data_IF_015478434647
#
_entry.id   IF_015478434647
#
_cell.length_a   1.000
_cell.length_b   1.000
_cell.length_c   1.000
_cell.angle_alpha   90.00
_cell.angle_beta   90.00
_cell.angle_gamma   90.00
#
_symmetry.space_group_name_H-M   'P 1'
#
loop_
_entity.id
_entity.type
_entity.pdbx_description
1 polymer ?
#
# COMPACT_ATOMS: atom_id res chain seq x y z
N UNK A 1 -50.65 -61.44 27.48
CA UNK A 1 -51.67 -61.05 26.81
C UNK A 1 -51.25 -59.41 26.00
N UNK A 2 -51.17 -59.08 24.92
CA UNK A 2 -51.56 -59.51 23.72
C UNK A 2 -50.04 -59.15 22.71
N UNK A 3 -49.42 -59.59 22.41
CA UNK A 3 -48.58 -59.13 20.91
C UNK A 3 -48.36 -58.45 19.83
N UNK A 4 -47.44 -57.70 19.23
CA UNK A 4 -47.23 -57.60 17.82
C UNK A 4 -47.01 -56.09 17.27
N UNK A 5 -46.32 -55.93 16.16
CA UNK A 5 -46.14 -54.80 15.30
C UNK A 5 -45.96 -53.52 15.52
N UNK A 6 -44.50 -52.67 15.42
CA UNK A 6 -43.63 -53.11 14.03
C UNK A 6 -43.96 -52.78 13.07
N UNK A 7 -43.10 -51.33 12.33
CA UNK A 7 -42.62 -50.41 11.41
C UNK A 7 -42.11 -49.18 11.37
N UNK A 8 -41.18 -49.09 10.91
CA UNK A 8 -40.62 -48.20 9.78
C UNK A 8 -40.10 -46.91 10.47
N UNK A 9 -38.80 -46.65 10.31
CA UNK A 9 -37.65 -45.59 9.90
C UNK A 9 -37.97 -44.82 8.55
N UNK A 10 -37.77 -43.75 8.52
CA UNK A 10 -37.58 -42.62 7.80
C UNK A 10 -38.49 -41.99 7.21
N UNK A 11 -38.97 -40.50 7.13
CA UNK A 11 -39.28 -39.86 6.15
C UNK A 11 -39.00 -38.15 6.78
N UNK A 12 -37.52 -37.73 7.45
CA UNK A 12 -36.78 -36.64 5.90
C UNK A 12 -38.04 -35.02 6.17
N UNK A 13 -36.80 -34.22 6.68
CA UNK A 13 -37.66 -32.85 6.03
C UNK A 13 -38.16 -32.13 6.96
N UNK A 14 -37.77 -30.66 7.61
CA UNK A 14 -38.10 -29.24 7.68
C UNK A 14 -37.64 -28.82 8.87
N UNK A 15 -36.64 -28.13 9.35
CA UNK A 15 -36.61 -27.44 9.89
C UNK A 15 -35.76 -27.32 10.99
N UNK A 16 -34.36 -27.23 11.18
CA UNK A 16 -33.39 -26.83 12.23
C UNK A 16 -32.65 -25.77 11.24
N UNK A 17 -33.20 -24.32 11.51
CA UNK A 17 -32.28 -22.90 11.16
C UNK A 17 -32.41 -22.43 12.34
N UNK A 18 -32.83 -22.43 13.65
CA UNK A 18 -33.10 -21.24 14.07
C UNK A 18 -32.09 -20.91 15.60
N UNK A 19 -31.36 -21.56 15.58
CA UNK A 19 -30.40 -21.72 16.53
C UNK A 19 -29.00 -20.69 16.24
N UNK A 20 -28.78 -20.57 14.84
CA UNK A 20 -27.51 -19.52 14.81
C UNK A 20 -27.86 -18.06 15.13
N UNK A 21 -29.25 -17.60 14.78
CA UNK A 21 -29.76 -15.87 15.22
C UNK A 21 -30.04 -15.75 16.01
N UNK A 22 -30.45 -16.63 17.28
CA UNK A 22 -30.41 -15.65 18.46
C UNK A 22 -28.89 -14.91 19.32
N UNK A 23 -27.99 -15.85 18.39
CA UNK A 23 -26.94 -15.31 19.35
C UNK A 23 -26.28 -13.63 18.95
N UNK A 24 -27.06 -13.39 17.68
CA UNK A 24 -26.83 -12.20 16.75
C UNK A 24 -28.15 -10.75 17.87
N UNK A 25 -28.38 -11.32 18.13
CA UNK A 25 -29.37 -10.01 18.83
C UNK A 25 -28.78 -9.93 20.33
N UNK A 26 -27.86 -9.85 21.08
CA UNK A 26 -27.27 -9.80 22.07
C UNK A 26 -26.67 -8.80 22.25
N UNK A 27 -26.40 -7.94 21.39
CA UNK A 27 -25.18 -7.14 21.60
C UNK A 27 -25.85 -6.04 21.42
N UNK A 28 -26.74 -5.53 20.79
CA UNK A 28 -27.27 -4.32 20.24
C UNK A 28 -27.98 -3.12 21.49
N UNK A 29 -27.46 -3.82 22.64
CA UNK A 29 -28.22 -2.55 24.30
C UNK A 29 -27.25 -2.64 25.25
N UNK A 30 -25.98 -2.55 24.96
CA UNK A 30 -24.88 -2.16 25.69
C UNK A 30 -24.49 -0.80 24.95
N UNK A 31 -24.86 0.29 26.05
CA UNK A 31 -24.29 2.22 25.63
C UNK A 31 -23.01 1.89 26.42
N UNK A 32 -22.09 1.70 25.17
CA UNK A 32 -20.83 1.30 24.91
C UNK A 32 -20.11 0.49 24.16
N UNK A 33 -20.55 -0.10 23.26
CA UNK A 33 -19.91 -0.77 22.43
C UNK A 33 -19.35 0.39 20.76
N UNK A 34 -17.99 0.73 21.08
CA UNK A 34 -16.94 1.40 20.48
C UNK A 34 -16.41 0.28 19.87
N UNK A 35 -16.43 0.19 18.07
CA UNK A 35 -16.32 -0.35 17.49
C UNK A 35 -14.80 0.50 17.29
N UNK A 36 -13.48 -0.68 18.14
CA UNK A 36 -12.22 -0.97 18.04
C UNK A 36 -11.61 -1.00 16.75
N UNK A 37 -11.52 0.54 15.92
CA UNK A 37 -11.26 0.00 14.55
C UNK A 37 -9.95 -0.45 15.16
N UNK A 38 -9.16 -1.73 14.47
CA UNK A 38 -8.01 -2.11 14.29
C UNK A 38 -7.08 -0.55 14.20
N UNK A 39 -5.87 -0.53 14.72
CA UNK A 39 -4.55 0.43 14.67
C UNK A 39 -3.79 -0.31 13.82
N UNK A 40 -3.89 0.20 12.31
CA UNK A 40 -3.12 -0.53 10.98
C UNK A 40 -1.93 0.28 11.91
N UNK A 41 -1.23 -1.11 12.82
CA UNK A 41 0.06 -0.33 12.72
C UNK A 41 1.21 -0.57 11.74
N UNK A 42 1.63 0.45 11.33
CA UNK A 42 2.65 0.92 10.11
C UNK A 42 3.58 -0.14 10.17
N UNK A 43 3.47 -1.20 9.50
CA UNK A 43 4.62 -1.88 8.77
C UNK A 43 5.91 -1.42 9.01
N UNK A 44 6.29 0.00 8.73
CA UNK A 44 7.45 0.31 8.69
C UNK A 44 7.94 1.11 10.26
N UNK A 45 6.83 1.14 10.92
CA UNK A 45 6.97 2.38 12.15
C UNK A 45 6.12 3.79 11.91
N UNK A 46 7.00 4.23 12.88
CA UNK A 46 6.03 5.51 12.43
C UNK A 46 6.29 6.55 11.03
N UNK A 47 5.85 6.83 9.96
CA UNK A 47 6.63 7.09 8.69
C UNK A 47 6.56 8.60 8.60
N UNK A 48 6.27 9.37 9.92
CA UNK A 48 6.43 10.92 10.13
C UNK A 48 7.67 11.63 10.46
N UNK A 49 8.34 10.23 11.38
CA UNK A 49 9.80 10.75 11.42
C UNK A 49 10.44 11.00 10.31
N UNK A 50 9.79 10.35 8.92
CA UNK A 50 10.83 11.13 7.58
C UNK A 50 10.77 12.15 7.33
N UNK A 51 9.55 12.89 7.55
CA UNK A 51 9.03 14.03 6.89
C UNK A 51 9.89 15.63 7.30
N UNK A 52 11.00 15.32 6.67
CA UNK A 52 12.12 16.26 6.82
C UNK A 52 13.15 15.99 6.08
N UNK A 53 13.76 17.14 5.42
CA UNK A 53 14.93 16.79 4.23
C UNK A 53 16.41 16.22 5.02
N UNK A 54 16.67 16.03 6.08
CA UNK A 54 17.45 15.61 6.46
C UNK A 54 17.53 14.20 7.35
N UNK A 55 16.16 13.84 6.52
CA UNK A 55 15.82 12.31 7.10
C UNK A 55 15.70 11.23 5.98
N UNK A 56 15.90 12.10 4.70
CA UNK A 56 16.03 11.00 3.43
C UNK A 56 16.68 9.98 3.20
N UNK A 57 18.19 9.94 3.82
CA UNK A 57 19.26 8.90 3.98
C UNK A 57 18.40 7.94 5.10
N UNK A 58 18.14 8.21 5.68
CA UNK A 58 17.41 7.17 6.92
C UNK A 58 16.02 6.37 6.23
N UNK A 59 15.33 6.48 5.45
CA UNK A 59 14.64 5.88 4.52
C UNK A 59 15.24 4.60 3.79
N UNK A 60 16.55 5.21 3.60
CA UNK A 60 16.71 4.29 2.62
C UNK A 60 18.31 3.03 2.95
N UNK A 61 18.34 3.53 4.31
CA UNK A 61 19.17 3.00 5.47
C UNK A 61 18.29 2.30 6.34
N UNK A 62 17.01 2.13 6.58
CA UNK A 62 16.20 1.17 6.53
C UNK A 62 16.28 -0.01 6.00
N UNK A 63 16.50 -1.02 6.42
CA UNK A 63 16.67 -2.89 5.97
C UNK A 63 15.02 -2.83 5.14
N UNK A 64 14.27 -2.88 5.91
CA UNK A 64 13.49 -3.03 5.65
C UNK A 64 12.30 -2.51 4.40
N UNK A 65 12.61 -1.29 3.97
CA UNK A 65 12.32 -0.26 3.34
C UNK A 65 13.01 -0.65 1.48
N UNK A 66 14.05 -0.43 2.30
CA UNK A 66 15.19 -1.04 1.39
C UNK A 66 15.28 -2.52 0.38
N UNK A 67 14.98 -3.48 1.10
CA UNK A 67 14.68 -5.08 1.09
C UNK A 67 13.43 -5.02 -0.13
N UNK A 68 12.44 -4.51 0.51
CA UNK A 68 11.04 -4.51 -0.25
C UNK A 68 11.37 -3.31 -1.53
N UNK A 69 11.78 -2.13 -1.80
CA UNK A 69 12.06 -1.29 -2.71
C UNK A 69 13.11 -2.00 -3.90
N UNK A 70 13.42 -2.88 -3.13
CA UNK A 70 14.65 -3.52 -4.21
C UNK A 70 14.21 -5.16 -4.86
N UNK A 71 13.34 -5.51 -4.14
CA UNK A 71 11.93 -6.27 -4.62
C UNK A 71 11.36 -5.95 -5.69
N UNK A 72 10.68 -4.66 -5.40
CA UNK A 72 9.76 -4.14 -6.19
C UNK A 72 10.87 -3.78 -7.40
N UNK A 73 11.72 -3.29 -7.57
CA UNK A 73 12.37 -2.46 -8.75
C UNK A 73 13.05 -3.21 -9.44
N UNK A 74 13.61 -4.56 -8.88
CA UNK A 74 14.30 -6.01 -9.45
C UNK A 74 15.54 -5.05 -9.84
N UNK A 75 15.94 -5.54 -11.07
CA UNK A 75 17.36 -4.65 -12.14
C UNK A 75 17.18 -3.22 -11.90
N UNK A 76 16.05 -2.74 -12.05
CA UNK A 76 15.93 -0.91 -12.10
C UNK A 76 16.19 -0.38 -10.60
N UNK A 77 16.39 -0.77 -9.51
CA UNK A 77 16.64 -0.35 -8.31
C UNK A 77 17.83 0.56 -8.56
N UNK A 78 19.09 -0.14 -9.20
CA UNK A 78 20.57 0.87 -9.31
C UNK A 78 20.00 2.72 -9.93
N UNK A 79 19.40 2.49 -11.14
CA UNK A 79 18.82 3.35 -12.17
C UNK A 79 17.55 4.20 -11.32
N UNK A 80 17.26 3.91 -10.55
CA UNK A 80 16.27 4.66 -9.35
C UNK A 80 16.66 5.12 -8.44
N UNK A 81 17.80 4.36 -7.71
CA UNK A 81 18.02 5.16 -6.42
C UNK A 81 19.03 6.20 -6.48
N UNK A 82 20.25 6.35 -7.52
CA UNK A 82 21.16 6.89 -8.03
C UNK A 82 21.06 8.75 -8.10
N UNK A 83 19.25 9.01 -8.23
CA UNK A 83 18.71 9.91 -8.24
C UNK A 83 19.16 10.58 -6.78
N UNK A 84 18.71 9.40 -6.20
CA UNK A 84 18.56 10.43 -3.93
C UNK A 84 19.93 11.21 -3.81
N UNK A 85 20.60 11.69 -4.87
CA UNK A 85 22.06 13.00 -4.35
C UNK A 85 21.47 14.24 -3.96
N UNK A 86 20.72 14.71 -4.36
CA UNK A 86 19.83 16.04 -4.21
C UNK A 86 18.17 15.69 -3.60
N UNK A 87 17.75 16.65 -2.87
CA UNK A 87 16.59 16.02 -1.97
C UNK A 87 15.58 17.25 -2.54
N UNK A 88 14.02 16.76 -2.83
CA UNK A 88 12.75 17.72 -2.14
C UNK A 88 12.61 17.32 -0.98
N UNK A 89 12.27 18.35 -0.22
CA UNK A 89 11.40 18.52 1.24
C UNK A 89 10.16 17.11 1.24
N UNK A 90 10.29 16.30 1.72
CA UNK A 90 9.63 15.04 2.03
C UNK A 90 8.29 15.35 2.33
N UNK A 91 7.00 14.58 1.87
CA UNK A 91 6.11 15.11 2.66
C UNK A 91 4.97 14.07 2.82
N UNK A 92 4.07 14.51 3.85
CA UNK A 92 3.19 13.09 4.30
C UNK A 92 1.93 12.67 3.06
N UNK A 93 1.44 12.03 3.02
CA UNK A 93 0.69 11.08 1.69
C UNK A 93 -0.67 11.94 2.67
N UNK A 94 -2.16 11.68 1.81
CA UNK A 94 -3.17 11.50 2.14
C UNK A 94 -3.35 10.25 3.11
N UNK A 95 -2.47 9.29 3.19
CA UNK A 95 -2.74 7.88 3.97
C UNK A 95 -2.04 8.21 5.35
N UNK A 96 -1.38 8.82 5.18
CA UNK A 96 -0.12 9.12 6.53
C UNK A 96 1.44 8.09 6.13
N UNK A 97 1.31 8.71 4.88
CA UNK A 97 2.32 7.38 4.13
C UNK A 97 3.63 8.52 4.00
N UNK A 98 4.86 8.80 3.65
CA UNK A 98 5.55 9.94 3.35
C UNK A 98 6.34 9.99 1.51
N UNK A 99 5.95 10.87 1.12
CA UNK A 99 6.48 10.91 -0.23
C UNK A 99 7.96 11.50 -0.05
N UNK A 100 9.09 10.99 -0.97
CA UNK A 100 10.23 11.49 -0.71
C UNK A 100 10.49 11.88 -2.41
N UNK A 101 11.66 12.76 -2.54
CA UNK A 101 11.73 12.64 -4.45
C UNK A 101 13.10 13.35 -4.17
N UNK A 102 14.32 12.87 -5.24
CA UNK A 102 15.37 12.99 -5.32
C UNK A 102 15.68 13.27 -7.29
N UNK A 103 17.30 14.06 -6.98
CA UNK A 103 17.64 14.06 -8.39
C UNK A 103 19.18 14.31 -8.04
N UNK A 104 20.18 13.58 -9.24
CA UNK A 104 21.45 13.83 -9.78
C UNK A 104 21.94 15.17 -9.07
N UNK A 105 22.85 15.45 -8.78
CA UNK A 105 23.38 16.87 -8.34
C UNK A 105 23.34 17.78 -9.83
N UNK A 106 22.33 18.75 -9.80
CA UNK A 106 22.31 19.99 -10.73
C UNK A 106 21.50 19.17 -12.14
N UNK A 107 20.74 18.20 -11.92
CA UNK A 107 20.27 17.41 -12.84
C UNK A 107 18.52 17.49 -12.94
N UNK A 108 18.19 18.20 -11.99
CA UNK A 108 16.36 18.11 -11.31
C UNK A 108 15.87 17.95 -12.85
N UNK A 109 15.43 19.06 -13.47
CA UNK A 109 14.40 18.36 -14.46
C UNK A 109 15.09 17.39 -15.83
N UNK A 110 15.99 17.13 -15.36
CA UNK A 110 16.72 15.87 -16.55
C UNK A 110 16.63 14.43 -16.16
N UNK A 111 17.07 14.42 -14.67
CA UNK A 111 16.78 12.69 -14.30
C UNK A 111 16.40 12.99 -13.27
N UNK A 112 15.51 12.52 -12.58
CA UNK A 112 14.67 12.44 -11.40
C UNK A 112 13.51 10.81 -10.82
N UNK A 113 13.46 11.18 -9.60
CA UNK A 113 13.15 10.30 -8.99
C UNK A 113 12.25 10.32 -7.64
N UNK A 114 11.13 9.59 -7.52
CA UNK A 114 9.84 9.62 -6.45
C UNK A 114 9.70 8.56 -5.71
N UNK A 115 9.52 8.17 -4.50
CA UNK A 115 8.82 6.76 -3.75
C UNK A 115 7.78 7.60 -3.04
N UNK A 116 6.71 6.91 -2.90
CA UNK A 116 5.38 7.06 -1.74
C UNK A 116 5.84 5.60 -1.22
N UNK A 117 5.83 5.95 0.22
CA UNK A 117 5.45 4.43 1.18
C UNK A 117 4.62 4.85 2.33
N UNK A 118 3.74 3.54 1.84
CA UNK A 118 2.34 3.72 2.47
C UNK A 118 2.10 2.99 3.86
N UNK A 119 1.89 3.46 5.02
CA UNK A 119 1.88 2.70 6.50
C UNK A 119 1.25 0.89 6.21
N UNK A 120 0.66 0.75 5.53
CA UNK A 120 0.21 -0.60 5.29
C UNK A 120 1.57 -1.24 4.69
N UNK A 121 2.05 -0.93 3.53
CA UNK A 121 3.82 -0.99 3.99
C UNK A 121 3.72 -1.19 2.44
N UNK A 122 2.69 -0.19 1.58
CA UNK A 122 2.52 -0.49 0.05
C UNK A 122 3.44 0.61 -0.37
N UNK A 123 4.33 0.32 -1.36
CA UNK A 123 5.12 1.08 -2.16
C UNK A 123 5.21 1.36 -3.23
N UNK A 124 5.20 2.80 -3.76
CA UNK A 124 4.89 3.04 -5.37
C UNK A 124 6.84 3.55 -5.62
N UNK A 125 7.05 3.67 -6.88
CA UNK A 125 8.16 3.95 -7.76
C UNK A 125 7.97 5.04 -9.07
N UNK A 126 8.52 5.94 -8.80
CA UNK A 126 8.59 6.50 -10.61
C UNK A 126 9.86 7.05 -10.59
N UNK A 127 10.46 6.85 -11.94
CA UNK A 127 11.80 7.45 -12.34
C UNK A 127 11.62 8.24 -13.95
N UNK A 128 12.33 9.13 -14.28
CA UNK A 128 12.44 9.35 -15.79
C UNK A 128 13.40 8.57 -16.04
N UNK A 129 13.12 8.33 -17.74
CA UNK A 129 13.73 7.54 -18.60
C UNK A 129 13.93 8.61 -19.72
N UNK A 130 15.06 9.73 -19.68
CA UNK A 130 15.11 10.73 -20.74
C UNK A 130 15.10 9.98 -22.21
N UNK A 131 15.53 9.26 -21.93
CA UNK A 131 16.06 8.40 -23.51
C UNK A 131 14.94 8.02 -24.07
N UNK A 132 13.72 7.75 -23.64
CA UNK A 132 12.26 7.53 -24.15
C UNK A 132 11.26 8.35 -24.45
N UNK A 133 11.94 9.93 -23.40
CA UNK A 133 10.99 10.40 -23.11
C UNK A 133 9.16 9.35 -22.82
N UNK A 134 9.96 8.68 -21.36
CA UNK A 134 8.97 8.15 -20.27
C UNK A 134 9.37 8.40 -18.68
N UNK A 135 8.41 8.44 -18.07
CA UNK A 135 8.50 8.13 -16.45
C UNK A 135 8.00 6.41 -16.51
N UNK A 136 9.46 5.77 -15.64
CA UNK A 136 8.74 4.56 -15.23
C UNK A 136 8.05 4.78 -14.39
N UNK A 137 6.99 3.73 -13.91
CA UNK A 137 6.51 3.54 -12.88
C UNK A 137 6.06 2.17 -12.26
N UNK A 138 6.63 1.64 -11.22
CA UNK A 138 5.97 0.43 -10.15
C UNK A 138 5.55 0.84 -9.12
N UNK A 139 4.47 -0.41 -8.98
CA UNK A 139 3.11 -0.47 -7.86
C UNK A 139 3.65 -1.72 -7.07
N UNK A 140 3.71 -1.58 -5.69
CA UNK A 140 3.51 -3.13 -5.11
C UNK A 140 2.71 -3.60 -5.07
N UNK A 141 1.16 -3.03 -5.30
CA UNK A 141 -0.32 -3.35 -5.58
C UNK A 141 -0.29 -4.53 -6.63
N UNK A 142 0.65 -4.24 -7.79
CA UNK A 142 0.79 -5.24 -9.08
C UNK A 142 0.02 -4.30 -10.19
N UNK A 143 -1.32 -3.23 -9.56
CA UNK A 143 -1.31 -2.40 -11.30
C UNK A 143 -0.77 -1.18 -11.58
N UNK A 144 0.16 -1.83 -11.98
CA UNK A 144 1.40 -0.49 -12.75
C UNK A 144 -0.16 1.17 -13.37
N UNK A 145 -1.21 0.44 -13.72
CA UNK A 145 -2.17 1.17 -14.61
C UNK A 145 -2.54 3.00 -13.74
N UNK A 146 -2.59 2.44 -11.94
CA UNK A 146 -3.22 3.22 -11.14
C UNK A 146 -2.39 3.62 -10.49
N UNK A 147 -1.61 5.38 -10.96
CA UNK A 147 -0.69 6.23 -10.44
C UNK A 147 -1.19 6.42 -9.22
N UNK A 148 -0.46 6.64 -8.37
CA UNK A 148 -0.55 6.98 -7.32
C UNK A 148 -0.22 9.04 -7.21
N UNK A 149 -1.38 9.33 -6.62
CA UNK A 149 -2.10 10.59 -6.62
C UNK A 149 -0.71 11.52 -6.51
N UNK A 150 -0.05 11.41 -5.40
CA UNK A 150 1.56 12.28 -5.08
C UNK A 150 2.63 12.16 -6.49
N UNK A 151 2.53 10.87 -7.06
CA UNK A 151 3.74 10.80 -8.01
C UNK A 151 3.09 11.14 -9.22
N UNK A 152 1.68 10.77 -9.48
CA UNK A 152 1.39 11.73 -10.57
C UNK A 152 1.07 13.20 -10.76
N UNK A 153 1.28 13.79 -9.57
CA UNK A 153 1.66 15.53 -9.27
C UNK A 153 2.92 15.55 -9.31
N UNK A 154 3.88 14.75 -8.90
CA UNK A 154 5.19 14.91 -8.68
C UNK A 154 5.09 15.02 -10.77
N UNK A 155 5.01 14.03 -11.55
CA UNK A 155 5.06 13.96 -12.87
C UNK A 155 4.77 15.28 -13.44
N UNK A 156 3.65 16.15 -12.85
CA UNK A 156 3.02 17.58 -13.90
C UNK A 156 4.03 18.41 -14.15
N UNK A 157 5.28 18.05 -13.49
CA UNK A 157 6.63 19.04 -13.59
C UNK A 157 7.55 18.62 -14.85
N UNK A 158 7.40 17.49 -15.59
CA UNK A 158 8.01 17.36 -16.82
C UNK A 158 7.28 17.09 -18.04
N UNK A 159 7.55 18.60 -18.42
CA UNK A 159 6.79 18.64 -19.98
C UNK A 159 6.62 17.36 -21.28
N UNK A 160 5.54 17.05 -21.68
CA UNK A 160 5.90 15.88 -22.22
C UNK A 160 6.30 14.83 -22.50
N UNK A 161 6.46 14.13 -21.36
CA UNK A 161 6.41 13.09 -20.55
C UNK A 161 4.98 12.24 -20.18
N UNK A 162 4.90 11.06 -20.38
CA UNK A 162 3.81 9.59 -20.07
C UNK A 162 4.69 8.94 -19.61
N UNK A 163 3.81 8.43 -18.31
CA UNK A 163 4.07 6.55 -17.79
C UNK A 163 4.22 5.99 -18.79
N UNK A 164 4.56 4.87 -18.24
CA UNK A 164 4.77 3.62 -19.12
C UNK A 164 3.48 3.19 -19.05
N UNK A 165 3.33 2.22 -20.29
CA UNK A 165 1.66 1.36 -20.21
C UNK A 165 2.40 -0.51 -19.66
N UNK A 166 3.36 -0.37 -18.76
CA UNK A 166 3.78 -1.89 -18.30
C UNK A 166 3.25 -2.82 -17.57
#
# INVERSE_FOLDING_TARGET
>A
MSDIAGCKIFALLGGFKIVKIVFLLILLNMPGFVLATPSSQSVFGDLSRYNDINTVDNIFANKQITEKLQALLGTHYAEFIINFVGTGEPHLTAEGGIFVEGWPEHLYLEQASALVIEPDGRLYAAWKKPETNKIEYRSSEGDNRVIHRDLAEWATRFDHMTFTDE
#
